data_IF_581417808372
#
_entry.id   IF_581417808372
#
_cell.length_a   1.000
_cell.length_b   1.000
_cell.length_c   1.000
_cell.angle_alpha   90.00
_cell.angle_beta   90.00
_cell.angle_gamma   90.00
#
_symmetry.space_group_name_H-M   'P 1'
#
loop_
_entity.id
_entity.type
_entity.pdbx_description
1 polymer ?
#
# COMPACT_ATOMS: atom_id res chain seq x y z
N UNK A 1 3.43 2.60 1.88
CA UNK A 1 2.88 3.43 0.74
C UNK A 1 2.13 4.42 0.98
N UNK A 2 0.60 4.43 1.53
CA UNK A 2 -0.11 5.05 1.85
C UNK A 2 -0.14 5.91 2.87
N UNK A 3 0.29 5.69 3.28
CA UNK A 3 0.78 6.53 5.19
C UNK A 3 1.64 7.42 4.45
N UNK A 4 3.08 7.40 4.19
CA UNK A 4 3.81 8.12 2.97
C UNK A 4 3.40 8.75 2.49
N UNK A 5 2.27 8.90 1.77
CA UNK A 5 1.56 9.37 0.71
C UNK A 5 0.62 10.39 1.59
N UNK A 6 -0.08 10.20 2.50
CA UNK A 6 -0.56 11.07 3.49
C UNK A 6 0.46 12.16 4.10
N UNK A 7 1.47 11.96 4.43
CA UNK A 7 2.44 12.63 4.79
C UNK A 7 3.50 13.48 4.25
N UNK A 8 3.77 13.01 2.99
CA UNK A 8 4.36 14.04 1.97
C UNK A 8 3.39 13.95 0.94
N UNK A 9 2.52 15.01 0.57
CA UNK A 9 1.20 14.90 -0.32
C UNK A 9 2.36 15.04 -2.17
N UNK A 10 3.53 15.45 -2.36
CA UNK A 10 4.29 15.56 -3.13
C UNK A 10 5.67 14.70 -3.50
N UNK A 11 5.20 13.93 -1.98
CA UNK A 11 6.61 12.54 -2.48
C UNK A 11 6.13 11.60 -3.24
N UNK A 12 7.34 10.65 -4.07
CA UNK A 12 6.75 10.02 -4.81
C UNK A 12 5.66 8.93 -4.63
N UNK A 13 5.71 8.77 -3.18
CA UNK A 13 3.94 8.07 -2.78
C UNK A 13 2.75 8.09 -3.20
N UNK A 14 2.81 9.82 -2.94
CA UNK A 14 1.71 10.34 -3.38
C UNK A 14 1.38 10.36 -5.22
N UNK A 15 2.43 10.77 -5.54
CA UNK A 15 2.52 10.51 -6.85
C UNK A 15 2.34 9.13 -7.50
N UNK A 16 2.24 7.92 -7.64
CA UNK A 16 1.69 6.65 -7.34
C UNK A 16 0.40 7.00 -7.30
N UNK A 17 -0.49 7.21 -5.64
CA UNK A 17 -1.57 7.11 -5.43
C UNK A 17 -2.29 7.92 -6.47
N UNK A 18 -1.68 9.40 -7.32
CA UNK A 18 -2.42 9.69 -8.47
C UNK A 18 -1.96 9.39 -9.47
N UNK A 19 -1.19 8.12 -9.75
CA UNK A 19 -1.49 7.69 -11.10
C UNK A 19 -2.65 6.12 -10.57
N UNK A 20 -2.42 5.58 -9.69
CA UNK A 20 -3.77 4.81 -8.88
C UNK A 20 -5.14 5.55 -9.45
N UNK A 21 -4.89 6.71 -8.65
CA UNK A 21 -6.95 7.83 -9.04
C UNK A 21 -7.08 7.96 -10.37
N UNK A 22 -5.94 8.26 -11.34
CA UNK A 22 -6.15 8.30 -12.62
C UNK A 22 -6.22 7.16 -13.71
N UNK A 23 -5.79 6.35 -12.80
CA UNK A 23 -6.51 4.73 -13.61
C UNK A 23 -5.03 4.06 -14.80
N UNK A 24 -3.88 5.01 -14.33
CA UNK A 24 -2.84 5.07 -15.14
C UNK A 24 -2.02 3.21 -14.49
N UNK A 25 -2.45 3.14 -13.53
CA UNK A 25 -2.11 1.86 -12.44
C UNK A 25 -3.29 1.32 -11.65
N UNK A 26 -3.32 -0.10 -11.80
CA UNK A 26 -4.04 -0.57 -10.38
C UNK A 26 -3.68 -0.96 -9.48
N UNK A 27 -3.94 -0.77 -8.35
CA UNK A 27 -3.36 -0.81 -6.94
C UNK A 27 -4.34 -2.16 -6.60
N UNK A 28 -3.85 -3.06 -5.96
CA UNK A 28 -4.68 -4.70 -5.83
C UNK A 28 -4.33 -4.14 -4.05
N UNK A 29 -5.85 -4.32 -3.86
CA UNK A 29 -6.03 -4.01 -2.32
C UNK A 29 -6.94 -5.13 -1.14
N UNK A 30 -6.68 -5.40 -0.08
CA UNK A 30 -7.89 -6.35 0.50
C UNK A 30 -7.96 -5.22 1.39
N UNK A 31 -9.18 -5.76 2.39
CA UNK A 31 -10.28 -5.08 3.52
C UNK A 31 -9.39 -5.16 4.59
N UNK A 32 -8.77 -6.04 4.79
CA UNK A 32 -7.48 -6.39 5.92
C UNK A 32 -6.75 -4.95 6.37
N UNK A 33 -5.96 -5.14 4.95
CA UNK A 33 -4.77 -3.67 4.38
C UNK A 33 -5.72 -2.41 4.52
N UNK A 34 -7.08 -1.98 4.28
CA UNK A 34 -7.73 -0.64 4.33
C UNK A 34 -7.92 -0.69 5.94
N UNK A 35 -8.41 -1.69 6.52
CA UNK A 35 -8.91 -1.73 8.25
C UNK A 35 -7.23 -1.71 8.77
N UNK A 36 -6.34 -1.90 8.25
CA UNK A 36 -5.02 -1.85 8.88
C UNK A 36 -4.86 -0.08 8.77
N UNK A 37 -4.65 0.32 7.59
CA UNK A 37 -4.42 1.50 7.02
C UNK A 37 -5.13 2.50 7.84
N UNK A 38 -6.60 2.42 8.24
CA UNK A 38 -7.09 3.60 8.34
C UNK A 38 -7.22 3.08 10.48
N UNK A 39 -6.70 1.95 10.56
CA UNK A 39 -6.10 1.77 11.93
C UNK A 39 -4.85 2.57 12.17
N UNK A 40 -4.00 2.74 11.92
CA UNK A 40 -2.96 3.59 11.81
C UNK A 40 -3.27 5.37 11.41
N UNK A 41 -4.34 5.98 10.28
CA UNK A 41 -4.26 7.04 10.16
C UNK A 41 -4.98 7.75 11.29
N UNK A 42 -5.69 7.10 12.25
CA UNK A 42 -6.42 7.67 13.05
C UNK A 42 -6.08 7.91 14.76
N UNK A 43 -4.67 7.35 14.60
CA UNK A 43 -4.02 7.30 15.30
C UNK A 43 -3.54 9.27 15.98
N UNK A 44 -3.30 9.41 17.45
CA UNK A 44 -3.24 10.55 17.75
C UNK A 44 -1.57 11.11 17.21
N UNK A 45 -0.51 10.30 17.09
CA UNK A 45 0.22 10.78 16.11
C UNK A 45 0.19 11.47 15.01
N UNK A 46 -1.21 11.40 13.72
CA UNK A 46 -1.27 11.71 12.96
C UNK A 46 -2.02 12.66 12.37
N UNK A 47 -2.04 13.43 13.62
CA UNK A 47 -3.55 14.69 13.42
C UNK A 47 -2.58 16.31 13.17
N UNK A 48 -1.49 16.20 12.88
CA UNK A 48 -0.63 17.19 12.33
C UNK A 48 -1.02 17.56 10.46
N UNK A 49 -0.88 15.80 9.87
CA UNK A 49 -1.26 15.67 8.47
C UNK A 49 -2.33 15.94 7.99
N UNK A 50 -3.34 14.94 8.66
CA UNK A 50 -4.55 14.41 7.97
C UNK A 50 -5.72 15.05 9.61
N UNK A 51 -7.08 14.59 9.17
CA UNK A 51 -8.35 14.89 10.19
C UNK A 51 -8.58 13.84 10.35
N UNK A 52 -10.01 13.24 11.22
CA UNK A 52 -10.17 12.09 11.41
C UNK A 52 -10.79 11.41 10.09
N UNK A 53 -11.89 12.54 9.58
CA UNK A 53 -12.65 12.70 8.75
C UNK A 53 -11.96 12.46 7.21
N UNK A 54 -10.97 13.14 6.98
CA UNK A 54 -10.46 12.92 5.88
C UNK A 54 -9.10 11.65 6.14
N UNK A 55 -8.62 11.13 6.98
CA UNK A 55 -8.09 9.64 6.91
C UNK A 55 -9.54 8.57 6.46
N UNK A 56 -11.08 8.97 7.08
CA UNK A 56 -11.81 7.77 7.00
C UNK A 56 -12.38 7.62 5.75
N UNK A 57 -12.53 9.37 4.93
CA UNK A 57 -12.88 9.60 3.45
C UNK A 57 -11.44 9.00 2.35
N UNK A 58 -10.60 9.08 2.61
CA UNK A 58 -8.91 8.87 1.99
C UNK A 58 -9.15 7.42 1.64
N UNK A 59 -9.11 6.69 2.93
CA UNK A 59 -9.26 4.78 2.88
C UNK A 59 -10.53 4.57 2.07
N UNK A 60 -11.38 5.00 2.09
CA UNK A 60 -13.12 4.86 1.36
C UNK A 60 -12.26 5.44 -0.04
N UNK A 61 -11.99 6.37 -0.38
CA UNK A 61 -11.70 6.70 -2.12
C UNK A 61 -10.52 5.67 -2.18
N UNK A 62 -9.64 5.31 -1.88
CA UNK A 62 -8.75 4.49 -2.14
C UNK A 62 -9.38 2.86 -2.58
N UNK A 63 -10.10 2.44 -1.47
CA UNK A 63 -10.95 0.68 -1.73
C UNK A 63 -11.71 1.70 -2.70
N UNK A 64 -12.25 2.52 -3.57
CA UNK A 64 -13.28 2.63 -4.48
C UNK A 64 -12.39 3.17 -5.97
N UNK A 65 -11.35 3.28 -5.79
CA UNK A 65 -10.49 3.72 -7.30
C UNK A 65 -9.18 1.97 -6.95
N UNK A 66 -9.26 1.19 -6.13
CA UNK A 66 -8.12 -0.13 -6.09
C UNK A 66 -9.32 -1.46 -6.36
N UNK A 67 -8.50 -2.22 -7.06
CA UNK A 67 -8.56 -3.29 -7.24
C UNK A 67 -8.40 -4.17 -5.83
N UNK A 68 -10.47 -4.55 -5.19
CA UNK A 68 -10.24 -4.59 -3.65
C UNK A 68 -10.52 -6.25 -4.45
N UNK A 69 -10.00 -7.44 -3.40
CA UNK A 69 -9.37 -8.71 -3.47
C UNK A 69 -9.65 -8.97 -2.16
N UNK A 70 -10.43 -10.86 -2.21
CA UNK A 70 -10.20 -11.20 -0.97
C UNK A 70 -9.44 -11.55 -0.60
N UNK A 71 -8.84 -11.58 0.91
CA UNK A 71 -7.67 -11.61 1.94
C UNK A 71 -6.81 -12.96 1.18
N UNK A 72 -5.62 -12.99 1.10
CA UNK A 72 -5.23 -13.77 0.50
C UNK A 72 -5.18 -15.34 1.59
N UNK A 73 -4.74 -16.54 1.48
CA UNK A 73 -4.71 -17.78 2.78
C UNK A 73 -3.47 -17.14 3.32
N UNK A 74 -3.79 -18.12 4.71
CA UNK A 74 -2.38 -18.20 5.73
C UNK A 74 -0.67 -17.88 4.87
N UNK A 75 -0.35 -16.70 4.76
CA UNK A 75 0.58 -16.49 4.10
C UNK A 75 2.20 -17.34 4.57
N UNK A 76 2.70 -17.53 3.69
CA UNK A 76 4.21 -18.16 3.68
C UNK A 76 5.01 -17.23 4.47
N UNK A 77 5.79 -17.60 5.60
CA UNK A 77 7.10 -16.00 6.39
C UNK A 77 7.98 -16.28 5.45
N UNK A 78 8.22 -15.07 4.66
CA UNK A 78 9.22 -14.37 4.38
C UNK A 78 9.78 -13.63 4.07
N UNK A 79 8.66 -12.72 4.46
CA UNK A 79 9.32 -11.02 5.30
C UNK A 79 9.71 -10.83 6.76
N UNK A 80 11.10 -10.08 6.58
CA UNK A 80 11.85 -10.00 8.27
C UNK A 80 10.50 -9.26 8.85
N UNK A 81 10.57 -9.17 10.30
CA UNK A 81 9.60 -7.93 10.54
C UNK A 81 8.00 -7.99 10.98
N UNK A 82 7.56 -7.77 11.31
CA UNK A 82 5.98 -7.61 11.59
C UNK A 82 5.67 -7.89 10.68
N UNK A 83 3.68 -8.28 10.23
CA UNK A 83 2.98 -9.22 9.48
C UNK A 83 2.55 -8.83 8.22
N UNK A 84 3.74 -8.94 7.33
CA UNK A 84 3.45 -8.19 6.34
C UNK A 84 3.56 -9.25 4.72
N UNK A 85 3.66 -10.52 5.29
CA UNK A 85 3.58 -11.66 4.75
C UNK A 85 2.28 -11.65 3.48
N UNK A 86 1.43 -11.12 4.16
CA UNK A 86 0.00 -10.87 3.84
C UNK A 86 0.19 -10.18 2.48
N UNK A 87 0.77 -9.14 2.39
CA UNK A 87 1.26 -8.55 1.49
C UNK A 87 1.71 -8.94 0.13
N UNK A 88 2.67 -10.10 0.59
CA UNK A 88 3.62 -10.92 -0.63
C UNK A 88 2.78 -11.93 -0.50
N UNK A 89 1.70 -12.73 0.11
CA UNK A 89 0.57 -13.68 -1.27
C UNK A 89 -0.56 -12.66 -1.83
N UNK A 90 -1.03 -11.57 -1.63
CA UNK A 90 -1.89 -10.72 -2.28
C UNK A 90 -1.17 -10.69 -3.58
N UNK A 91 0.32 -10.09 -3.71
CA UNK A 91 0.74 -9.78 -4.93
C UNK A 91 0.98 -11.18 -5.80
N UNK A 92 1.43 -11.88 -5.27
CA UNK A 92 1.37 -13.41 -5.64
C UNK A 92 0.16 -14.06 -6.53
N UNK A 93 -1.12 -14.53 -5.40
CA UNK A 93 -2.40 -14.57 -5.40
C UNK A 93 -2.65 -13.26 -7.09
N UNK A 94 -2.31 -12.42 -6.95
CA UNK A 94 -2.93 -11.06 -7.97
C UNK A 94 -1.73 -11.10 -9.46
N UNK A 95 -0.86 -12.04 -9.67
CA UNK A 95 0.89 -12.08 -10.61
C UNK A 95 0.66 -10.30 -10.73
N UNK A 96 1.08 -9.67 -9.18
CA UNK A 96 1.35 -8.21 -9.50
C UNK A 96 3.09 -7.49 -8.34
N UNK A 97 3.43 -6.40 -8.60
CA UNK A 97 4.54 -6.17 -8.00
C UNK A 97 4.20 -5.71 -6.43
N UNK A 98 4.78 -5.84 -5.60
CA UNK A 98 5.02 -5.04 -4.41
C UNK A 98 5.53 -3.70 -4.26
N UNK A 99 5.05 -2.96 -4.16
CA UNK A 99 5.24 -1.73 -4.56
C UNK A 99 5.58 -1.02 -2.38
N UNK A 100 6.75 -0.76 -2.31
CA UNK A 100 7.04 -0.30 -0.79
C UNK A 100 8.43 0.03 -0.51
N UNK A 101 7.88 1.22 0.51
CA UNK A 101 9.31 1.77 1.31
C UNK A 101 9.88 1.16 2.13
N UNK A 102 9.47 -0.46 2.90
CA UNK A 102 9.82 -0.94 3.84
C UNK A 102 11.22 -1.69 3.29
N UNK A 103 12.21 -1.49 4.30
CA UNK A 103 13.74 -2.81 3.43
C UNK A 103 13.14 -3.37 3.84
N UNK A 104 12.49 -4.53 5.05
CA UNK A 104 12.27 -5.82 4.85
C UNK A 104 11.30 -6.59 4.10
N UNK A 105 10.67 -5.55 3.39
CA UNK A 105 9.66 -5.92 2.21
C UNK A 105 10.65 -5.91 1.06
N UNK A 106 11.83 -4.83 1.05
CA UNK A 106 12.24 -4.56 -0.06
C UNK A 106 13.19 -5.95 -0.30
N UNK A 107 13.71 -6.52 0.84
CA UNK A 107 14.57 -7.35 0.97
C UNK A 107 14.40 -8.72 0.74
N UNK A 108 12.84 -9.17 0.78
CA UNK A 108 12.25 -10.32 0.69
C UNK A 108 12.58 -11.03 -0.62
N UNK A 109 12.74 -12.14 -0.75
CA UNK A 109 12.91 -12.98 -1.45
C UNK A 109 11.78 -13.41 -2.31
N UNK A 110 11.20 -12.84 -3.11
CA UNK A 110 9.82 -12.97 -4.14
C UNK A 110 9.94 -12.35 -5.41
N UNK A 111 9.16 -13.09 -6.33
CA UNK A 111 9.03 -12.95 -7.63
C UNK A 111 7.74 -12.56 -8.20
N UNK A 112 7.62 -11.41 -8.59
CA UNK A 112 8.48 -10.46 -8.72
C UNK A 112 9.18 -10.29 -7.83
N UNK A 113 10.69 -9.10 -7.98
CA UNK A 113 11.23 -8.64 -7.02
C UNK A 113 10.28 -7.58 -6.13
N UNK A 114 10.16 -7.42 -4.88
CA UNK A 114 9.48 -5.63 -4.39
C UNK A 114 10.60 -4.81 -5.33
N UNK A 115 9.96 -3.18 -5.49
CA UNK A 115 10.27 -2.28 -5.89
C UNK A 115 10.07 -1.09 -5.06
N UNK A 116 11.20 0.36 -5.27
CA UNK A 116 10.26 1.53 -4.55
C UNK A 116 9.38 2.02 -5.07
N UNK A 117 8.73 3.30 -5.03
CA UNK A 117 7.81 3.62 -5.53
C UNK A 117 8.39 5.15 -6.67
N UNK A 118 9.84 5.31 -6.65
CA UNK A 118 10.29 6.12 -7.18
C UNK A 118 10.53 4.76 -8.80
N UNK A 119 10.68 3.86 -8.25
CA UNK A 119 11.46 2.72 -9.82
C UNK A 119 10.07 2.11 -10.27
N UNK A 120 8.11 2.31 -9.53
CA UNK A 120 7.68 2.34 -10.15
C UNK A 120 7.44 3.54 -11.21
N UNK A 121 7.76 4.82 -10.74
CA UNK A 121 7.07 6.21 -11.27
C UNK A 121 8.33 6.13 -12.63
N UNK A 122 9.45 5.77 -12.46
CA UNK A 122 10.18 5.74 -13.75
C UNK A 122 9.93 4.35 -14.70
N UNK A 123 8.75 3.34 -14.81
CA UNK A 123 7.90 2.94 -15.31
C UNK A 123 6.71 3.35 -16.12
N UNK A 124 6.60 3.97 -15.44
CA UNK A 124 5.47 4.84 -16.29
C UNK A 124 5.61 6.06 -17.21
#
# INVERSE_FOLDING_TARGET
MWVSAVINPYGTPARVLEAVADGAITAGVTQHLLDELIGVLIRSKFRRWISVADAIAFVESLGGYADLRDDPGPPEKRVRGPNDDYLVALAEAADALVVTGDDDLLAAEIEPSAITPAQLLARL
#
